data_IF_313405405687
#
_entry.id   IF_313405405687
#
_cell.length_a   1.000
_cell.length_b   1.000
_cell.length_c   1.000
_cell.angle_alpha   90.00
_cell.angle_beta   90.00
_cell.angle_gamma   90.00
#
_symmetry.space_group_name_H-M   'P 1'
#
loop_
_entity.id
_entity.type
_entity.pdbx_description
1 polymer ?
#
# COMPACT_ATOMS: atom_id res chain seq x y z
N UNK A 1 -0.62 26.81 36.45
CA UNK A 1 -1.40 26.92 35.06
C UNK A 1 -0.80 24.89 35.08
N UNK A 2 -2.34 23.78 34.58
CA UNK A 2 -1.90 22.73 34.45
C UNK A 2 -1.19 22.70 33.08
N UNK A 3 -0.01 21.80 32.62
CA UNK A 3 0.21 22.21 31.59
C UNK A 3 -0.27 20.68 31.15
N UNK A 4 -1.48 20.28 30.47
CA UNK A 4 -1.17 19.27 29.60
C UNK A 4 -0.79 18.82 28.71
N UNK A 5 -0.43 17.76 29.14
CA UNK A 5 0.35 16.65 28.49
C UNK A 5 0.20 16.52 27.16
N UNK A 6 1.15 16.61 25.88
CA UNK A 6 0.86 16.76 24.61
C UNK A 6 1.21 14.84 24.14
N UNK A 7 0.08 14.87 23.14
CA UNK A 7 -0.44 13.27 22.66
C UNK A 7 1.02 13.01 21.82
N UNK A 8 1.56 13.62 21.57
CA UNK A 8 3.22 13.42 20.19
C UNK A 8 3.79 12.49 20.91
N UNK A 9 4.11 12.44 22.39
CA UNK A 9 4.96 11.46 22.67
C UNK A 9 4.57 10.30 22.84
N UNK A 10 3.21 10.08 22.68
CA UNK A 10 2.44 8.56 23.08
C UNK A 10 2.55 8.07 21.31
N UNK A 11 2.50 8.40 20.78
CA UNK A 11 2.69 7.91 19.35
C UNK A 11 3.69 7.58 18.90
N UNK A 12 5.06 8.44 18.61
CA UNK A 12 6.53 8.13 18.74
C UNK A 12 6.93 6.85 19.24
N UNK A 13 6.16 6.90 20.83
CA UNK A 13 6.74 5.88 21.71
C UNK A 13 5.88 4.32 21.50
N UNK A 14 4.95 4.61 21.14
CA UNK A 14 4.47 3.15 20.22
C UNK A 14 4.58 2.48 19.38
N UNK A 15 4.96 3.46 18.17
CA UNK A 15 5.41 3.03 16.59
C UNK A 15 7.18 2.96 17.30
N UNK A 16 7.64 3.46 18.04
CA UNK A 16 9.17 2.84 18.28
C UNK A 16 9.28 1.38 19.01
N UNK A 17 8.21 0.88 19.93
CA UNK A 17 8.26 -0.17 20.81
C UNK A 17 7.29 -1.59 19.51
N UNK A 18 6.39 -0.69 18.28
CA UNK A 18 6.01 -1.52 17.91
C UNK A 18 6.60 -1.97 16.76
N UNK A 19 7.93 -0.92 15.94
CA UNK A 19 9.08 -1.68 15.25
C UNK A 19 10.07 -2.11 15.65
N UNK A 20 10.43 -2.64 16.95
CA UNK A 20 11.12 -2.92 17.73
C UNK A 20 10.51 -4.92 18.24
N UNK A 21 9.43 -5.09 17.78
CA UNK A 21 8.51 -6.31 17.70
C UNK A 21 8.31 -7.16 16.80
N UNK A 22 8.31 -8.10 16.58
CA UNK A 22 8.36 -9.34 15.15
C UNK A 22 7.45 -9.16 14.59
N UNK A 23 5.57 -8.54 14.89
CA UNK A 23 5.02 -7.80 14.06
C UNK A 23 5.20 -6.51 13.39
N UNK A 24 6.40 -6.07 13.77
CA UNK A 24 7.10 -4.69 12.64
C UNK A 24 8.35 -5.12 12.48
N UNK A 25 9.00 -6.04 13.00
CA UNK A 25 9.89 -6.57 11.86
C UNK A 25 9.30 -7.12 10.69
N UNK A 26 8.45 -7.59 10.65
CA UNK A 26 7.43 -8.61 9.61
C UNK A 26 6.95 -7.60 9.01
N UNK A 27 6.03 -6.80 9.16
CA UNK A 27 5.51 -5.30 8.48
C UNK A 27 6.62 -4.88 7.95
N UNK A 28 7.68 -4.57 8.13
CA UNK A 28 8.78 -3.84 7.46
C UNK A 28 9.11 -4.72 6.59
N UNK A 29 9.54 -6.11 6.66
CA UNK A 29 10.51 -6.74 5.45
C UNK A 29 9.44 -6.77 4.58
N UNK A 30 7.55 -6.71 4.65
CA UNK A 30 6.73 -7.20 3.64
C UNK A 30 6.43 -5.64 2.93
N UNK A 31 6.61 -4.66 3.80
CA UNK A 31 6.91 -3.37 2.70
C UNK A 31 8.01 -3.03 1.78
N UNK A 32 8.59 -3.75 2.17
CA UNK A 32 10.25 -3.46 1.33
C UNK A 32 10.05 -4.62 0.35
N UNK A 33 10.01 -5.54 0.46
CA UNK A 33 9.52 -6.84 -0.29
C UNK A 33 8.45 -6.65 -1.74
N UNK A 34 6.95 -5.78 -0.99
CA UNK A 34 6.36 -5.59 -1.90
C UNK A 34 6.42 -4.45 -2.95
N UNK A 35 7.48 -3.18 -2.63
CA UNK A 35 7.70 -2.61 -3.20
C UNK A 35 8.86 -2.44 -4.37
N UNK A 36 9.76 -3.49 -4.04
CA UNK A 36 10.43 -4.33 -4.84
C UNK A 36 10.02 -5.04 -5.92
N UNK A 37 8.70 -5.82 -5.28
CA UNK A 37 7.74 -6.77 -6.56
C UNK A 37 7.41 -5.95 -7.92
N UNK A 38 7.16 -4.91 -6.97
CA UNK A 38 5.91 -3.56 -7.43
C UNK A 38 6.72 -2.82 -8.66
N UNK A 39 8.51 -3.01 -8.48
CA UNK A 39 9.23 -1.76 -9.05
C UNK A 39 9.08 -1.69 -10.50
N UNK A 40 9.04 -0.79 -11.20
CA UNK A 40 8.18 -0.92 -12.93
C UNK A 40 7.54 -1.37 -12.87
N UNK A 41 6.12 -1.69 -12.30
CA UNK A 41 4.76 -2.07 -12.48
C UNK A 41 4.02 -1.15 -13.08
N UNK A 42 2.93 -1.23 -13.64
CA UNK A 42 2.13 -0.16 -14.48
C UNK A 42 1.24 -0.08 -13.90
N UNK A 43 -0.17 0.73 -14.16
CA UNK A 43 -1.44 0.80 -13.62
C UNK A 43 -2.46 0.57 -14.87
N UNK A 44 -3.46 0.09 -14.94
CA UNK A 44 -4.51 -0.10 -15.85
C UNK A 44 -5.97 0.38 -14.91
N UNK A 45 -5.75 1.66 -14.79
CA UNK A 45 -6.63 2.19 -13.60
C UNK A 45 -8.48 2.04 -14.36
N UNK A 46 -8.89 2.00 -15.61
CA UNK A 46 -9.77 1.63 -15.80
C UNK A 46 -10.37 0.29 -15.42
N UNK A 47 -9.56 -0.53 -15.51
CA UNK A 47 -9.36 -1.92 -15.43
C UNK A 47 -9.07 -1.72 -13.79
N UNK A 48 -8.93 -1.42 -12.73
CA UNK A 48 -8.27 -1.83 -11.36
C UNK A 48 -7.35 -2.80 -11.40
N UNK A 49 -6.51 -2.96 -12.20
CA UNK A 49 -5.17 -3.89 -11.67
C UNK A 49 -3.97 -3.20 -12.30
N UNK A 50 -2.99 -3.79 -11.45
CA UNK A 50 -1.57 -3.46 -11.62
C UNK A 50 -1.18 -4.77 -12.81
N UNK A 51 -0.39 -3.92 -13.65
CA UNK A 51 0.58 -4.00 -14.75
C UNK A 51 1.40 -4.72 -13.83
N UNK A 52 1.92 -5.86 -13.68
CA UNK A 52 3.19 -6.23 -13.25
C UNK A 52 4.46 -5.95 -14.79
N UNK A 53 5.93 -5.76 -14.55
CA UNK A 53 6.49 -6.34 -15.28
C UNK A 53 7.01 -7.45 -16.25
N UNK A 54 6.21 -8.36 -15.88
CA UNK A 54 6.01 -9.56 -16.80
C UNK A 54 4.88 -9.89 -17.75
N UNK A 55 4.08 -8.21 -17.78
CA UNK A 55 3.09 -8.10 -18.67
C UNK A 55 1.82 -8.48 -17.44
N UNK A 56 1.17 -9.38 -16.47
CA UNK A 56 0.39 -9.95 -15.90
C UNK A 56 -0.53 -8.45 -15.63
N UNK A 57 -1.44 -8.42 -15.61
CA UNK A 57 -2.16 -7.34 -14.92
C UNK A 57 -2.99 -8.40 -14.04
N UNK A 58 -3.07 -7.93 -13.08
CA UNK A 58 -3.53 -8.68 -11.95
C UNK A 58 -4.39 -7.74 -10.54
N UNK A 59 -5.25 -7.98 -10.16
CA UNK A 59 -6.03 -7.03 -8.99
C UNK A 59 -5.13 -7.20 -8.32
N UNK A 60 -5.88 -5.97 -7.04
CA UNK A 60 -4.78 -6.52 -5.39
C UNK A 60 -5.17 -7.77 -4.96
N UNK A 61 -6.11 -8.25 -4.94
CA UNK A 61 -5.99 -9.78 -4.24
C UNK A 61 -5.68 -10.66 -5.30
N UNK A 62 -5.05 -10.69 -6.59
CA UNK A 62 -4.09 -11.62 -7.29
C UNK A 62 -3.08 -11.18 -7.24
N UNK A 63 -2.58 -9.94 -6.87
CA UNK A 63 -1.19 -9.36 -6.41
C UNK A 63 -0.96 -9.55 -4.90
N UNK A 64 -1.75 -9.60 -4.29
CA UNK A 64 -1.61 -10.50 -2.96
C UNK A 64 -1.49 -11.98 -2.89
N UNK A 65 -2.17 -12.72 -3.18
CA UNK A 65 -1.50 -13.92 -3.93
C UNK A 65 -0.62 -14.33 -4.29
N UNK A 66 -0.08 -13.60 -5.24
CA UNK A 66 1.06 -13.85 -6.23
C UNK A 66 2.15 -13.71 -5.00
N UNK A 67 2.46 -12.65 -4.51
CA UNK A 67 3.55 -12.60 -3.25
C UNK A 67 3.37 -13.62 -1.86
N UNK A 68 2.47 -13.27 -1.70
CA UNK A 68 1.85 -14.41 -0.56
C UNK A 68 2.66 -16.28 -1.18
N UNK A 69 2.56 -16.79 -1.97
CA UNK A 69 2.65 -17.82 -2.74
C UNK A 69 4.45 -17.66 -2.79
N UNK A 70 4.94 -16.58 -3.23
CA UNK A 70 6.67 -16.00 -3.43
C UNK A 70 7.26 -16.16 -1.67
N UNK A 71 6.59 -15.43 -0.73
CA UNK A 71 7.35 -15.29 0.67
C UNK A 71 6.56 -15.97 1.33
N UNK A 72 5.48 -16.50 1.35
CA UNK A 72 4.55 -17.12 2.80
C UNK A 72 4.09 -15.88 3.87
N UNK A 73 4.54 -14.38 3.78
CA UNK A 73 4.07 -13.78 4.58
C UNK A 73 2.83 -13.27 5.19
N UNK A 74 2.48 -12.36 5.87
CA UNK A 74 1.19 -12.28 6.34
C UNK A 74 0.68 -11.33 5.22
N UNK A 75 -0.83 -12.10 4.29
CA UNK A 75 -1.79 -12.02 3.52
C UNK A 75 -2.14 -10.41 3.71
N UNK A 76 -2.20 -9.84 5.15
CA UNK A 76 -2.78 -8.49 5.74
C UNK A 76 -1.31 -7.19 5.25
N UNK A 77 -0.93 -7.59 5.65
CA UNK A 77 0.30 -7.25 5.63
C UNK A 77 0.71 -6.54 4.48
N UNK A 78 0.90 -7.88 3.22
CA UNK A 78 0.89 -7.61 1.53
C UNK A 78 0.03 -6.73 1.23
N UNK A 79 -1.14 -7.02 1.72
CA UNK A 79 -2.45 -6.06 0.94
C UNK A 79 -2.55 -4.89 1.10
N UNK A 80 -1.96 -4.40 2.78
CA UNK A 80 -2.30 -2.96 3.23
C UNK A 80 -0.37 -2.20 2.32
N UNK A 81 0.07 -2.82 2.42
CA UNK A 81 1.63 -2.57 1.48
C UNK A 81 1.14 -2.46 0.17
N UNK A 82 0.52 -2.90 -0.79
CA UNK A 82 0.30 -2.68 -2.18
C UNK A 82 -0.74 -1.78 -2.25
N UNK A 83 -1.92 -1.28 -1.28
CA UNK A 83 -2.54 -0.16 -0.84
C UNK A 83 -1.89 0.62 -0.79
N UNK A 84 -0.82 0.80 0.11
CA UNK A 84 0.34 2.04 0.57
C UNK A 84 1.22 2.47 -0.85
N UNK A 85 1.63 1.56 -1.58
CA UNK A 85 2.41 1.90 -3.03
C UNK A 85 1.20 2.18 -3.54
N UNK A 86 0.22 2.18 -4.37
CA UNK A 86 -0.95 2.61 -4.98
C UNK A 86 -0.80 3.96 -4.52
N UNK A 87 -1.02 4.57 -3.35
CA UNK A 87 -1.51 5.94 -2.33
C UNK A 87 -0.06 6.73 -2.64
N UNK A 88 1.24 6.27 -2.48
CA UNK A 88 2.67 6.71 -2.28
C UNK A 88 3.65 6.68 -3.08
N UNK A 89 3.68 5.55 -4.52
CA UNK A 89 4.65 5.44 -5.20
C UNK A 89 4.71 5.37 -6.31
N UNK A 90 3.69 5.24 -6.55
CA UNK A 90 3.32 5.30 -8.29
C UNK A 90 2.61 7.30 -8.39
N UNK A 91 3.84 7.31 -9.16
CA UNK A 91 4.19 8.47 -10.35
C UNK A 91 3.97 8.21 -11.39
N UNK A 92 2.52 8.47 -12.56
CA UNK A 92 2.60 8.16 -13.45
C UNK A 92 3.39 9.13 -14.38
N UNK A 93 4.10 9.29 -15.45
CA UNK A 93 4.43 10.06 -16.25
C UNK A 93 3.68 10.81 -17.16
N UNK A 94 4.22 12.30 -17.09
CA UNK A 94 3.51 12.85 -18.19
C UNK A 94 2.22 13.76 -18.09
N UNK A 95 1.64 13.68 -17.12
CA UNK A 95 0.16 14.02 -16.47
C UNK A 95 0.78 15.42 -16.16
N UNK A 96 0.00 16.65 -16.23
CA UNK A 96 -0.28 17.95 -16.21
C UNK A 96 -1.08 17.81 -14.37
N UNK A 97 -1.09 19.04 -13.64
CA UNK A 97 -1.62 19.13 -12.46
C UNK A 97 -3.42 18.53 -11.99
N UNK A 98 -3.85 18.61 -13.34
CA UNK A 98 -5.17 18.39 -13.43
C UNK A 98 -5.12 17.24 -13.37
N UNK A 99 -4.52 16.31 -14.49
CA UNK A 99 -4.12 15.17 -14.89
C UNK A 99 -4.03 14.23 -13.76
N UNK A 100 -2.83 15.05 -12.86
CA UNK A 100 -2.47 14.14 -11.65
C UNK A 100 -3.89 13.84 -9.99
N UNK A 101 -4.27 15.70 -9.96
CA UNK A 101 -5.31 15.01 -9.06
C UNK A 101 -6.58 14.62 -9.67
N UNK A 102 -6.68 14.17 -10.64
CA UNK A 102 -7.96 13.21 -11.51
C UNK A 102 -6.92 11.97 -11.52
N UNK A 103 -5.63 11.75 -11.59
CA UNK A 103 -5.26 10.36 -11.24
C UNK A 103 -5.43 9.54 -9.74
N UNK A 104 -5.14 10.61 -8.86
CA UNK A 104 -5.26 10.49 -7.43
C UNK A 104 -6.57 10.05 -6.66
N UNK A 105 -7.15 11.15 -7.41
CA UNK A 105 -8.63 10.60 -7.10
C UNK A 105 -9.54 9.39 -7.72
N UNK A 106 -8.96 8.76 -8.83
CA UNK A 106 -8.96 7.50 -8.99
C UNK A 106 -8.57 6.81 -8.58
N UNK A 107 -7.39 6.63 -7.98
CA UNK A 107 -7.04 5.31 -6.87
C UNK A 107 -7.54 5.24 -5.43
N UNK A 108 -7.70 6.76 -5.22
CA UNK A 108 -8.44 6.61 -3.64
C UNK A 108 -9.90 6.25 -4.30
N UNK A 109 -11.05 6.05 -5.23
CA UNK A 109 -11.75 5.46 -5.15
C UNK A 109 -12.23 3.50 -5.09
N UNK A 110 -10.76 3.63 -6.50
CA UNK A 110 -10.27 2.11 -6.11
C UNK A 110 -10.07 1.78 -4.95
N UNK A 111 -9.41 2.00 -3.99
CA UNK A 111 -8.78 1.76 -3.14
C UNK A 111 -10.32 1.64 -1.72
N UNK A 112 -10.90 2.53 -1.70
CA UNK A 112 -12.16 2.98 -0.63
C UNK A 112 -12.98 1.65 -1.20
N UNK A 113 -13.43 1.70 -2.83
CA UNK A 113 -14.13 0.45 -3.07
C UNK A 113 -13.97 -0.85 -3.05
N UNK A 114 -12.60 -1.35 -3.18
CA UNK A 114 -12.08 -2.48 -3.00
C UNK A 114 -12.33 -2.23 -1.36
N UNK A 115 -12.03 -2.02 0.08
CA UNK A 115 -12.00 -1.84 1.35
C UNK A 115 -13.05 -2.47 1.42
N UNK A 116 -14.69 -1.70 1.21
CA UNK A 116 -16.05 -2.21 1.10
C UNK A 116 -15.95 -3.22 0.52
N UNK A 117 -15.50 -4.02 -0.31
CA UNK A 117 -15.74 -5.20 -0.92
C UNK A 117 -15.57 -5.83 -0.10
N UNK A 118 -14.14 -5.80 0.70
CA UNK A 118 -14.20 -7.29 2.22
C UNK A 118 -14.93 -7.12 3.09
N UNK A 119 -15.57 -6.01 3.46
CA UNK A 119 -16.48 -5.73 4.62
C UNK A 119 -17.69 -6.56 4.35
N UNK A 120 -18.16 -7.22 3.20
CA UNK A 120 -19.35 -7.75 2.87
C UNK A 120 -19.30 -8.84 2.63
#
# INVERSE_FOLDING_TARGET
MKKDPKPENDFMEGFSKWLGSEEGQDSMEAVDYVFEALQGADLDIAGRKIIWVDGQKLTIEQSVKKIYKQTGMNIEDIRSHIIGWLELDYEPKGLDDEQMEQFESQIDAWINEYGNSLKK
#
